data_IF_467050103825
#
_entry.id   IF_467050103825
#
_cell.length_a   1.000
_cell.length_b   1.000
_cell.length_c   1.000
_cell.angle_alpha   90.00
_cell.angle_beta   90.00
_cell.angle_gamma   90.00
#
_symmetry.space_group_name_H-M   'P 1'
#
loop_
_entity.id
_entity.type
_entity.pdbx_description
1 polymer ?
#
# COMPACT_ATOMS: atom_id res chain seq x y z
N UNK A 1 12.81 6.02 18.42
CA UNK A 1 12.43 5.29 16.87
C UNK A 1 12.26 6.23 15.78
N UNK A 2 12.76 5.95 14.88
CA UNK A 2 12.48 6.65 13.22
C UNK A 2 11.43 6.41 12.83
N UNK A 3 10.25 7.01 12.39
CA UNK A 3 9.23 7.35 12.24
C UNK A 3 9.14 6.47 10.27
N UNK A 4 10.56 7.07 9.97
CA UNK A 4 10.29 6.45 8.59
C UNK A 4 11.06 4.93 8.50
N UNK A 5 11.26 4.18 9.39
CA UNK A 5 11.73 2.92 9.45
C UNK A 5 10.27 2.40 10.18
N UNK A 6 9.57 2.36 11.13
CA UNK A 6 8.25 2.10 11.40
C UNK A 6 7.32 2.14 10.23
N UNK A 7 7.60 3.62 9.35
CA UNK A 7 6.61 3.30 7.88
C UNK A 7 7.13 1.90 6.87
N UNK A 8 8.18 2.31 6.87
CA UNK A 8 8.98 0.88 5.74
C UNK A 8 8.29 -0.14 6.47
N UNK A 9 8.28 -0.54 7.61
CA UNK A 9 8.40 -2.02 8.60
C UNK A 9 6.64 -2.08 8.41
N UNK A 10 5.69 -1.26 8.59
CA UNK A 10 4.26 -1.05 8.43
C UNK A 10 3.84 -1.81 6.83
N UNK A 11 4.59 -0.80 5.92
CA UNK A 11 4.42 -1.33 4.92
C UNK A 11 4.79 -2.76 4.24
N UNK A 12 6.07 -3.01 4.46
CA UNK A 12 6.40 -4.62 4.36
C UNK A 12 5.59 -5.51 4.63
N UNK A 13 5.31 -5.70 6.06
CA UNK A 13 4.31 -6.47 6.99
C UNK A 13 3.06 -6.22 6.09
N UNK A 14 2.12 -5.21 5.96
CA UNK A 14 1.01 -5.04 4.81
C UNK A 14 1.28 -6.19 3.75
N UNK A 15 2.07 -5.99 2.81
CA UNK A 15 2.50 -6.43 1.52
C UNK A 15 3.04 -8.17 2.19
N UNK A 16 3.99 -8.80 3.02
CA UNK A 16 3.63 -10.03 3.28
C UNK A 16 2.31 -10.78 3.82
N UNK A 17 1.69 -10.02 4.65
CA UNK A 17 0.55 -10.29 5.20
C UNK A 17 -0.58 -10.71 3.92
N UNK A 18 -0.85 -9.42 2.77
CA UNK A 18 -1.80 -9.74 1.92
C UNK A 18 -1.17 -11.18 0.93
N UNK A 19 -0.14 -11.05 0.81
CA UNK A 19 0.15 -12.45 -0.18
C UNK A 19 0.12 -13.50 0.59
N UNK A 20 0.19 -13.84 2.13
CA UNK A 20 0.16 -14.79 3.10
C UNK A 20 -1.37 -15.33 3.08
N UNK A 21 -2.20 -14.00 3.04
CA UNK A 21 -3.34 -14.32 2.92
C UNK A 21 -4.20 -15.08 1.30
N UNK A 22 -3.99 -14.12 0.09
CA UNK A 22 -3.80 -14.68 -0.74
C UNK A 22 -3.70 -16.58 -1.01
N UNK A 23 -1.80 -16.93 -0.47
CA UNK A 23 -1.89 -17.96 -0.05
C UNK A 23 -2.83 -19.31 0.20
N UNK A 24 -3.15 -18.67 1.67
CA UNK A 24 -4.48 -19.31 2.32
C UNK A 24 -5.54 -19.69 1.95
N UNK A 25 -5.92 -18.79 1.48
CA UNK A 25 -7.55 -18.57 0.46
C UNK A 25 -7.48 -19.32 -0.50
N UNK A 26 -6.03 -19.47 -1.35
CA UNK A 26 -5.71 -20.44 -1.80
C UNK A 26 -6.13 -22.06 -1.97
N UNK A 27 -5.46 -22.18 -1.23
CA UNK A 27 -5.37 -23.85 -0.21
C UNK A 27 -7.27 -23.80 0.29
N UNK A 28 -7.76 -22.96 1.42
CA UNK A 28 -9.20 -23.21 1.12
C UNK A 28 -10.26 -23.61 0.52
N UNK A 29 -9.96 -22.83 -1.03
CA UNK A 29 -10.63 -22.41 -2.24
C UNK A 29 -10.53 -23.98 -3.07
N UNK A 30 -9.02 -24.51 -2.58
CA UNK A 30 -8.30 -25.41 -3.57
C UNK A 30 -8.13 -25.46 -5.01
N UNK A 31 -7.79 -23.34 -4.88
CA UNK A 31 -7.77 -23.05 -6.38
C UNK A 31 -5.78 -22.81 -6.15
N UNK A 32 -5.35 -23.50 -7.59
CA UNK A 32 -4.10 -23.60 -7.68
C UNK A 32 -3.44 -21.72 -8.28
N UNK A 33 -4.09 -21.53 -9.41
CA UNK A 33 -3.75 -20.61 -9.87
C UNK A 33 -5.27 -19.70 -10.65
N UNK A 34 -4.84 -18.41 -10.30
CA UNK A 34 -6.25 -17.77 -11.14
C UNK A 34 -7.35 -17.62 -9.87
N UNK A 35 -8.64 -17.05 -9.77
CA UNK A 35 -9.25 -16.42 -9.09
C UNK A 35 -10.86 -16.55 -10.03
N UNK A 36 -11.85 -16.21 -9.07
CA UNK A 36 -13.50 -15.91 -9.74
C UNK A 36 -13.02 -14.63 -10.14
N UNK A 37 -14.10 -14.17 -11.22
CA UNK A 37 -14.86 -13.53 -11.74
C UNK A 37 -15.30 -12.00 -11.03
N UNK A 38 -15.64 -12.61 -10.15
CA UNK A 38 -17.07 -12.25 -9.30
C UNK A 38 -16.17 -11.36 -8.34
N UNK A 39 -16.54 -9.97 -8.06
CA UNK A 39 -16.22 -8.73 -7.54
C UNK A 39 -16.23 -9.07 -5.74
N UNK A 40 -17.16 -9.76 -6.01
CA UNK A 40 -17.38 -10.04 -4.74
C UNK A 40 -16.93 -11.48 -3.74
N UNK A 41 -15.77 -12.16 -4.15
CA UNK A 41 -15.28 -13.44 -4.45
C UNK A 41 -13.85 -12.88 -3.23
N UNK A 42 -13.81 -13.17 -2.14
CA UNK A 42 -13.32 -13.27 -1.34
C UNK A 42 -11.22 -13.05 -1.81
N UNK A 43 -11.38 -14.02 -2.83
CA UNK A 43 -10.26 -14.84 -3.40
C UNK A 43 -9.81 -13.15 -4.38
N UNK A 44 -11.01 -13.29 -5.33
CA UNK A 44 -10.77 -11.90 -6.06
C UNK A 44 -9.82 -10.64 -5.53
N UNK A 45 -10.28 -10.26 -4.09
CA UNK A 45 -10.84 -9.30 -3.41
C UNK A 45 -9.14 -9.43 -2.71
N UNK A 46 -8.69 -10.26 -1.98
CA UNK A 46 -7.33 -10.41 -1.58
C UNK A 46 -6.60 -10.61 -2.75
N UNK A 47 -6.56 -11.17 -3.66
CA UNK A 47 -5.62 -10.93 -4.95
C UNK A 47 -5.26 -9.49 -5.40
N UNK A 48 -6.23 -8.79 -6.03
CA UNK A 48 -6.35 -7.23 -6.12
C UNK A 48 -5.41 -6.53 -5.13
N UNK A 49 -5.80 -6.67 -3.58
CA UNK A 49 -5.28 -5.93 -2.78
C UNK A 49 -3.90 -6.25 -2.08
N UNK A 50 -3.40 -7.79 -2.59
CA UNK A 50 -2.15 -8.00 -2.66
C UNK A 50 -1.15 -7.52 -4.03
N UNK A 51 -1.48 -7.91 -4.74
CA UNK A 51 -1.27 -7.20 -6.62
C UNK A 51 -0.67 -5.54 -5.97
N UNK A 52 -2.01 -4.96 -5.96
CA UNK A 52 -2.07 -3.21 -5.50
C UNK A 52 -0.94 -3.35 -4.40
N UNK A 53 -0.68 -4.50 -3.24
CA UNK A 53 0.58 -3.91 -2.53
C UNK A 53 1.27 -4.01 -3.34
N UNK A 54 2.19 -4.99 -3.93
CA UNK A 54 3.00 -5.58 -4.76
C UNK A 54 3.45 -4.18 -5.75
N UNK A 55 2.50 -3.32 -6.12
CA UNK A 55 3.23 -2.32 -7.29
C UNK A 55 3.28 -0.92 -6.27
N UNK A 56 2.77 -0.85 -5.28
CA UNK A 56 3.38 0.51 -4.70
C UNK A 56 4.43 -0.11 -3.46
N UNK A 57 4.17 -0.73 -2.52
CA UNK A 57 4.88 -0.67 -1.30
C UNK A 57 6.23 -0.31 -1.62
N UNK A 58 6.68 -1.65 -2.49
CA UNK A 58 8.07 -1.45 -2.60
C UNK A 58 8.89 0.20 -3.23
N UNK A 59 8.17 0.23 -3.69
CA UNK A 59 8.57 1.71 -4.59
C UNK A 59 8.27 2.62 -3.32
N UNK A 60 7.68 3.33 -2.50
CA UNK A 60 7.46 3.58 -1.36
C UNK A 60 8.20 3.01 -0.12
N UNK A 61 8.48 2.12 0.46
CA UNK A 61 9.76 1.76 0.99
C UNK A 61 11.33 2.39 0.45
N UNK A 62 11.14 2.46 -0.98
CA UNK A 62 12.67 2.65 -1.29
C UNK A 62 12.65 4.38 -1.34
N UNK A 63 11.62 4.67 -1.83
CA UNK A 63 11.36 6.07 -1.32
C UNK A 63 11.53 6.65 -0.23
N UNK A 64 10.65 6.47 0.81
CA UNK A 64 11.08 7.03 2.26
C UNK A 64 12.29 6.30 2.71
N UNK A 65 13.03 4.95 2.40
CA UNK A 65 14.50 4.73 2.88
C UNK A 65 15.56 5.94 2.15
N UNK A 66 15.38 6.13 0.86
CA UNK A 66 16.53 7.42 0.67
C UNK A 66 16.52 8.59 0.82
N UNK A 67 14.82 8.98 1.05
CA UNK A 67 14.93 10.00 2.31
C UNK A 67 15.19 10.12 3.35
N UNK A 68 15.35 8.66 4.15
CA UNK A 68 15.72 8.80 5.28
C UNK A 68 17.52 9.06 5.59
N UNK A 69 18.21 8.82 4.67
CA UNK A 69 19.36 8.98 4.52
C UNK A 69 19.90 9.84 4.73
N UNK A 70 18.80 10.94 4.97
CA UNK A 70 19.23 12.55 5.17
C UNK A 70 18.58 13.40 5.94
N UNK A 71 18.51 14.52 7.28
CA UNK A 71 17.59 14.93 7.37
C UNK A 71 16.61 15.51 6.65
N UNK A 72 15.28 15.33 7.08
CA UNK A 72 14.27 15.60 6.14
C UNK A 72 13.57 16.69 7.10
N UNK A 73 12.53 17.51 6.17
CA UNK A 73 11.58 18.78 7.08
C UNK A 73 10.39 18.19 7.49
N UNK A 74 10.15 18.51 8.35
CA UNK A 74 8.67 17.85 9.05
C UNK A 74 7.75 17.73 7.77
N UNK A 75 7.48 18.39 6.64
CA UNK A 75 6.40 17.44 5.98
C UNK A 75 6.87 16.44 5.13
N UNK A 76 7.64 16.02 4.71
CA UNK A 76 8.08 15.35 3.99
C UNK A 76 8.37 13.59 5.70
N UNK A 77 8.03 14.02 6.71
CA UNK A 77 7.80 13.48 7.60
C UNK A 77 6.01 12.76 7.96
N UNK A 78 5.04 13.60 7.29
CA UNK A 78 3.65 14.11 7.13
C UNK A 78 3.28 13.19 6.10
N UNK A 79 4.18 13.35 4.83
CA UNK A 79 4.12 12.72 3.35
C UNK A 79 4.44 11.02 3.78
N UNK A 80 5.28 10.63 4.89
CA UNK A 80 5.59 8.99 4.65
C UNK A 80 4.57 8.58 5.62
N UNK A 81 4.14 9.68 6.74
CA UNK A 81 2.73 9.24 7.60
C UNK A 81 1.50 8.58 6.44
N UNK A 82 1.19 9.64 5.62
CA UNK A 82 0.49 9.88 5.13
C UNK A 82 0.04 8.42 3.97
N UNK A 83 1.31 8.13 3.24
CA UNK A 83 1.48 7.28 2.29
C UNK A 83 0.88 6.24 3.02
N UNK A 84 2.06 5.72 4.02
CA UNK A 84 1.60 4.55 4.92
C UNK A 84 0.43 4.17 5.22
N UNK A 85 -0.59 5.80 5.73
CA UNK A 85 -1.66 5.46 6.47
C UNK A 85 -3.28 5.20 4.78
N UNK A 86 -2.57 5.56 3.84
CA UNK A 86 -3.20 5.47 2.50
C UNK A 86 -3.08 3.80 1.77
N UNK A 87 -2.04 3.25 2.14
CA UNK A 87 -1.65 1.81 2.21
C UNK A 87 -2.54 0.71 2.62
N UNK A 88 -2.86 1.31 4.07
CA UNK A 88 -3.69 0.37 4.72
C UNK A 88 -5.23 0.89 4.59
N UNK A 89 -5.54 1.77 4.19
CA UNK A 89 -6.85 2.39 3.65
C UNK A 89 -7.35 1.79 3.03
N UNK A 90 -6.54 1.58 1.51
CA UNK A 90 -6.89 1.16 0.29
C UNK A 90 -7.48 -0.33 0.24
N UNK A 91 -6.29 -0.87 1.14
CA UNK A 91 -6.21 -2.25 1.13
C UNK A 91 -7.56 -3.15 2.15
N UNK A 92 -7.61 -2.28 2.78
CA UNK A 92 -9.16 -2.37 4.08
C UNK A 92 -10.57 -1.64 3.08
N UNK A 93 -9.94 -1.01 2.26
CA UNK A 93 -11.31 -0.35 1.04
C UNK A 93 -11.37 -1.56 0.07
N UNK A 94 -10.35 -2.49 -0.23
CA UNK A 94 -10.65 -3.42 -0.93
C UNK A 94 -11.24 -4.89 -0.29
N UNK A 95 -10.68 -4.69 0.77
CA UNK A 95 -11.51 -6.35 1.16
C UNK A 95 -12.27 -6.61 2.28
N UNK A 96 -12.71 -5.04 3.16
CA UNK A 96 -13.99 -4.65 4.29
C UNK A 96 -15.20 -5.03 3.50
N UNK A 97 -14.82 -4.21 2.15
CA UNK A 97 -16.65 -4.02 2.02
C UNK A 97 -17.02 -5.32 0.89
N UNK A 98 -18.13 -5.50 0.59
CA UNK A 98 -19.56 -6.45 0.22
C UNK A 98 -18.82 -7.10 -1.60
N UNK A 99 -18.35 -5.96 -2.00
CA UNK A 99 -18.09 -6.23 -3.72
C UNK A 99 -16.87 -5.10 -3.93
N UNK A 100 -16.15 -4.94 -4.92
CA UNK A 100 -15.40 -4.54 -5.66
C UNK A 100 -15.73 -3.49 -6.46
N UNK A 101 -16.78 -3.97 -7.20
CA UNK A 101 -17.46 -2.98 -8.47
C UNK A 101 -18.00 -1.67 -8.07
N UNK A 102 -18.12 -1.90 -6.84
CA UNK A 102 -18.91 -0.22 -6.22
C UNK A 102 -17.54 0.50 -6.12
N UNK A 103 -17.39 1.79 -6.13
CA UNK A 103 -16.54 2.24 -5.03
C UNK A 103 -16.66 2.99 -3.78
N UNK A 104 -15.91 2.71 -3.15
CA UNK A 104 -16.38 3.52 -1.40
C UNK A 104 -14.85 4.49 -1.29
N UNK A 105 -15.48 4.94 -0.35
CA UNK A 105 -14.57 6.09 0.07
C UNK A 105 -13.47 5.84 0.91
N UNK A 106 -13.36 5.03 1.47
CA UNK A 106 -11.77 4.27 2.22
C UNK A 106 -10.85 3.79 0.96
N UNK A 107 -11.37 3.26 -0.08
CA UNK A 107 -10.48 2.84 -0.96
C UNK A 107 -10.30 4.36 -2.06
N UNK A 108 -11.25 5.18 -2.33
CA UNK A 108 -10.99 6.33 -2.71
C UNK A 108 -9.97 7.04 -1.94
N UNK A 109 -10.08 7.66 -0.88
CA UNK A 109 -8.73 8.30 0.23
C UNK A 109 -7.63 7.43 0.05
N UNK A 110 -7.86 5.93 -0.09
CA UNK A 110 -6.30 5.22 0.01
C UNK A 110 -6.06 5.06 -1.35
N UNK A 111 -6.44 5.22 -2.08
CA UNK A 111 -6.33 5.37 -3.96
C UNK A 111 -5.24 6.97 -3.97
N UNK A 112 -6.24 8.03 -4.15
CA UNK A 112 -6.08 9.47 -4.52
C UNK A 112 -4.63 10.01 -3.24
N UNK A 113 -4.72 9.49 -1.93
CA UNK A 113 -4.02 10.07 -1.25
C UNK A 113 -2.54 9.06 -1.36
N UNK A 114 -2.63 8.10 -1.72
CA UNK A 114 -1.19 7.21 -2.07
C UNK A 114 -0.90 8.05 -3.50
N UNK A 115 -1.22 8.41 -4.54
CA UNK A 115 -1.01 9.45 -5.45
C UNK A 115 -0.15 10.60 -4.84
N UNK A 116 -1.37 11.36 -4.28
CA UNK A 116 -0.43 12.65 -3.77
C UNK A 116 0.65 12.49 -2.93
N UNK A 117 0.18 11.78 -1.61
CA UNK A 117 1.56 11.07 -1.11
C UNK A 117 3.12 10.74 -1.74
N UNK A 118 3.09 9.77 -2.46
CA UNK A 118 4.09 9.62 -3.55
C UNK A 118 4.47 10.49 -4.59
N UNK A 119 3.75 11.64 -5.07
CA UNK A 119 4.42 12.53 -5.70
C UNK A 119 5.19 13.60 -5.03
N UNK A 120 4.73 13.79 -3.75
CA UNK A 120 5.03 14.70 -2.88
C UNK A 120 6.55 14.19 -2.23
N UNK A 121 6.57 12.86 -1.80
CA UNK A 121 7.78 12.16 -1.77
C UNK A 121 8.51 12.19 -2.57
N UNK A 122 8.42 12.13 -4.61
CA UNK A 122 9.40 12.09 -5.45
C UNK A 122 9.90 13.50 -5.36
N UNK A 123 8.88 14.70 -5.20
CA UNK A 123 9.24 16.08 -5.14
C UNK A 123 10.32 15.86 -3.89
N UNK A 124 10.52 15.98 -2.81
CA UNK A 124 11.24 15.94 -1.75
C UNK A 124 12.57 15.11 -1.88
N UNK A 125 12.53 13.92 -2.44
CA UNK A 125 13.99 13.15 -3.52
C UNK A 125 14.41 14.05 -4.53
N UNK A 126 13.46 14.71 -5.49
CA UNK A 126 14.04 15.83 -5.96
C UNK A 126 14.93 16.70 -6.14
N UNK A 127 14.70 17.74 -4.84
CA UNK A 127 15.01 18.81 -3.81
C UNK A 127 16.23 17.99 -3.26
N UNK A 128 16.40 16.91 -2.31
CA UNK A 128 17.36 16.25 -2.15
C UNK A 128 18.47 15.65 -3.20
N UNK A 129 18.34 15.30 -4.16
CA UNK A 129 18.98 15.25 -5.13
C UNK A 129 19.86 16.30 -5.96
N UNK A 130 19.13 17.55 -5.59
CA UNK A 130 20.04 18.49 -5.95
C UNK A 130 20.90 19.59 -5.60
N UNK A 131 20.55 19.26 -4.13
CA UNK A 131 21.37 19.73 -3.12
C UNK A 131 21.02 19.83 -1.78
#
# INVERSE_FOLDING_TARGET
MSIPLLCIVLMIVLCLSTGFAVSWYRGAYNVFAGYDSDPSNTLYKLVRAHANSCEFVPVFAVLIYLLSLQQQPDWVLWFTIAATFCRFSIVIGMIAFKTMAKPNIVRFIGGMGSYVAGFGLCYALLLQSLG
#
